data_IF_269025310236
#
_entry.id   IF_269025310236
#
_cell.length_a   1.000
_cell.length_b   1.000
_cell.length_c   1.000
_cell.angle_alpha   90.00
_cell.angle_beta   90.00
_cell.angle_gamma   90.00
#
_symmetry.space_group_name_H-M   'P 1'
#
loop_
_entity.id
_entity.type
_entity.pdbx_description
1 polymer ?
#
# COMPACT_ATOMS: atom_id res chain seq x y z
N UNK A 1 -22.73 6.19 6.46
CA UNK A 1 -22.81 4.60 5.70
C UNK A 1 -20.82 4.99 5.17
N UNK A 2 -20.39 3.72 4.99
CA UNK A 2 -19.21 3.46 4.94
C UNK A 2 -18.96 3.29 2.90
N UNK A 3 -18.49 3.97 2.42
CA UNK A 3 -18.57 3.76 0.69
C UNK A 3 -16.84 3.09 0.67
N UNK A 4 -17.20 1.94 0.30
CA UNK A 4 -16.65 1.18 -0.15
C UNK A 4 -15.86 1.13 -1.90
N UNK A 5 -14.78 1.98 -1.69
CA UNK A 5 -14.00 2.90 -3.40
C UNK A 5 -12.91 1.89 -3.94
N UNK A 6 -12.62 0.14 -3.21
CA UNK A 6 -12.24 -0.39 -3.75
C UNK A 6 -10.40 -0.05 -3.57
N UNK A 7 -9.63 -0.17 -5.11
CA UNK A 7 -8.49 0.80 -5.23
C UNK A 7 -8.35 2.12 -5.46
N UNK A 8 -9.74 2.71 -5.53
CA UNK A 8 -9.96 3.91 -6.37
C UNK A 8 -10.26 3.77 -7.88
N UNK A 9 -10.09 2.84 -8.49
CA UNK A 9 -10.53 2.80 -9.56
C UNK A 9 -9.37 3.25 -11.06
N UNK A 10 -7.85 4.08 -10.25
CA UNK A 10 -7.46 4.47 -10.75
C UNK A 10 -6.10 5.19 -10.32
N UNK A 11 -5.62 6.38 -10.88
CA UNK A 11 -4.29 7.06 -10.03
C UNK A 11 -5.19 7.83 -8.89
N UNK A 12 -4.75 8.81 -8.02
CA UNK A 12 -4.74 9.79 -7.40
C UNK A 12 -6.00 10.70 -7.30
N UNK A 13 -6.03 11.38 -9.08
CA UNK A 13 -7.38 12.19 -9.69
C UNK A 13 -8.49 11.27 -9.47
N UNK A 14 -8.29 9.78 -9.93
CA UNK A 14 -9.64 9.07 -10.68
C UNK A 14 -10.54 8.95 -9.09
N UNK A 15 -9.46 8.62 -8.23
CA UNK A 15 -9.50 8.24 -6.68
C UNK A 15 -10.47 9.36 -5.88
N UNK A 16 -9.74 10.72 -6.15
CA UNK A 16 -10.27 12.06 -5.93
C UNK A 16 -12.35 12.19 -6.25
N UNK A 17 -12.11 12.27 -7.25
CA UNK A 17 -13.01 12.22 -8.07
C UNK A 17 -14.21 11.19 -7.74
N UNK A 18 -14.09 10.28 -7.82
CA UNK A 18 -15.18 9.21 -6.96
C UNK A 18 -15.22 9.48 -5.54
N UNK A 19 -14.04 9.45 -4.81
CA UNK A 19 -14.72 9.96 -3.51
C UNK A 19 -15.18 11.07 -3.04
N UNK A 20 -15.49 12.30 -4.03
CA UNK A 20 -15.95 13.29 -4.59
C UNK A 20 -17.41 13.49 -4.38
N UNK A 21 -17.91 11.80 -5.15
CA UNK A 21 -19.18 11.38 -5.73
C UNK A 21 -19.79 10.92 -4.50
N UNK A 22 -18.95 9.91 -4.18
CA UNK A 22 -19.39 9.08 -2.86
C UNK A 22 -19.90 10.01 -1.79
N UNK A 23 -18.81 10.80 -1.26
CA UNK A 23 -19.45 11.90 -0.02
C UNK A 23 -20.95 12.52 -0.48
N UNK A 24 -21.02 13.21 -1.84
CA UNK A 24 -22.13 13.99 -2.12
C UNK A 24 -23.29 13.38 -2.04
N UNK A 25 -22.79 11.82 -2.33
CA UNK A 25 -23.99 11.21 -2.10
C UNK A 25 -24.66 10.49 -0.38
N UNK A 26 -23.47 11.21 0.15
CA UNK A 26 -23.91 11.09 1.47
C UNK A 26 -23.35 10.12 2.48
N UNK A 27 -21.76 9.80 1.72
CA UNK A 27 -21.16 8.92 2.85
C UNK A 27 -20.29 9.48 3.63
N UNK A 28 -20.37 9.80 4.68
CA UNK A 28 -19.31 10.21 5.78
C UNK A 28 -18.30 9.07 6.36
N UNK A 29 -18.32 8.11 5.56
CA UNK A 29 -16.84 7.26 6.06
C UNK A 29 -16.13 6.71 4.08
N UNK A 30 -14.99 6.90 4.10
CA UNK A 30 -14.72 6.24 2.72
C UNK A 30 -13.76 4.70 3.20
N UNK A 31 -13.83 3.67 2.38
CA UNK A 31 -12.75 2.68 2.97
C UNK A 31 -11.84 2.66 1.21
N UNK A 32 -10.71 2.71 1.08
CA UNK A 32 -9.84 2.50 0.32
C UNK A 32 -8.72 1.44 0.30
N UNK A 33 -8.09 0.91 -0.48
CA UNK A 33 -7.13 -0.51 -0.28
C UNK A 33 -5.77 -0.25 -1.22
N UNK A 34 -4.65 -0.61 -0.62
CA UNK A 34 -3.66 -0.47 -1.48
C UNK A 34 -3.08 -1.69 -2.63
N UNK A 35 -4.30 -2.32 -3.15
CA UNK A 35 -4.16 -3.01 -4.36
C UNK A 35 -4.00 -2.43 -5.37
N UNK A 36 -3.50 -2.91 -6.94
CA UNK A 36 -3.25 -2.05 -8.18
C UNK A 36 -5.16 -2.01 -8.75
N UNK A 37 -5.39 -1.13 -9.21
CA UNK A 37 -6.79 -1.09 -9.26
C UNK A 37 -7.39 -1.71 -10.25
N UNK A 38 -6.77 -2.36 -11.32
CA UNK A 38 -7.16 -2.54 -12.92
C UNK A 38 -6.60 -4.08 -12.54
N UNK A 39 -5.72 -5.01 -11.27
CA UNK A 39 -5.86 -6.19 -10.75
C UNK A 39 -6.02 -6.72 -9.58
N UNK A 40 -7.11 -5.85 -9.20
CA UNK A 40 -7.93 -6.33 -8.02
C UNK A 40 -8.59 -7.25 -8.04
N UNK A 41 -8.40 -8.38 -6.90
CA UNK A 41 -8.61 -9.43 -6.50
C UNK A 41 -9.56 -9.37 -4.94
N UNK A 42 -10.32 -10.26 -5.07
CA UNK A 42 -10.82 -10.89 -3.31
C UNK A 42 -9.70 -10.59 -2.62
N UNK A 43 -9.65 -10.65 -0.83
CA UNK A 43 -8.77 -10.50 0.05
C UNK A 43 -8.46 -11.94 0.13
N UNK A 44 -9.24 -12.80 -0.20
CA UNK A 44 -8.72 -14.66 0.00
C UNK A 44 -8.05 -15.28 -1.12
N UNK A 45 -8.09 -14.41 -2.51
CA UNK A 45 -7.52 -14.73 -3.10
C UNK A 45 -5.53 -14.90 -3.15
N UNK A 46 -4.99 -15.79 -3.47
CA UNK A 46 -3.22 -15.41 -3.63
C UNK A 46 -2.87 -14.93 -5.27
N UNK A 47 -2.13 -14.08 -4.96
CA UNK A 47 -1.31 -13.11 -6.23
C UNK A 47 -1.90 -12.00 -6.28
N UNK A 48 -2.40 -11.13 -5.19
CA UNK A 48 -2.54 -9.62 -4.93
C UNK A 48 -1.23 -9.06 -5.24
N UNK A 49 -1.83 -8.30 -6.16
CA UNK A 49 -0.60 -7.30 -6.53
C UNK A 49 -1.01 -5.67 -5.58
N UNK A 50 0.21 -5.34 -4.91
CA UNK A 50 -0.07 -3.82 -3.95
C UNK A 50 0.95 -3.01 -4.80
N UNK A 51 0.44 -1.34 -5.01
CA UNK A 51 0.89 -0.52 -5.08
C UNK A 51 1.89 -0.05 -3.88
N UNK A 52 3.01 0.69 -4.80
CA UNK A 52 4.09 1.41 -3.35
C UNK A 52 3.83 2.57 -2.68
N UNK A 53 3.70 2.76 -1.15
CA UNK A 53 3.04 3.17 -0.74
C UNK A 53 2.79 4.83 -0.87
N UNK A 54 3.96 5.70 -1.35
CA UNK A 54 3.53 6.83 -2.22
C UNK A 54 2.37 6.87 -3.29
N UNK A 55 2.35 5.87 -3.72
CA UNK A 55 0.84 5.59 -4.65
C UNK A 55 -0.19 5.70 -3.89
N UNK A 56 -0.19 4.55 -2.88
CA UNK A 56 -1.43 4.27 -2.28
C UNK A 56 -1.64 5.75 -0.80
N UNK A 57 -0.70 6.51 -0.24
CA UNK A 57 -0.18 7.61 0.32
C UNK A 57 -1.35 9.12 -0.10
N UNK A 58 -0.72 8.87 -1.50
CA UNK A 58 -1.27 10.23 -2.58
C UNK A 58 -2.85 10.02 -2.44
N UNK A 59 -3.49 8.62 -2.48
CA UNK A 59 -5.03 8.07 -2.68
C UNK A 59 -5.69 8.51 -1.32
N UNK A 60 -5.15 8.57 -0.54
CA UNK A 60 -5.32 9.09 1.02
C UNK A 60 -5.86 9.87 1.03
N UNK A 61 -4.59 11.17 0.54
CA UNK A 61 -4.58 12.78 0.56
C UNK A 61 -5.61 12.76 -0.60
N UNK A 62 -6.11 12.35 -1.79
CA UNK A 62 -6.93 12.61 -2.55
C UNK A 62 -8.48 12.35 -1.98
N UNK A 63 -8.72 11.48 -1.28
CA UNK A 63 -10.07 11.44 -0.55
C UNK A 63 -10.00 12.33 0.58
N UNK A 64 -9.03 12.50 1.08
CA UNK A 64 -8.83 13.56 2.55
C UNK A 64 -9.33 15.09 1.90
N UNK A 65 -8.53 15.56 0.69
CA UNK A 65 -9.11 16.13 -0.19
C UNK A 65 -10.43 16.72 -0.90
N UNK A 66 -10.39 15.76 -0.97
CA UNK A 66 -12.20 15.83 -1.02
C UNK A 66 -13.22 16.30 -0.60
N UNK A 67 -13.25 15.75 1.18
CA UNK A 67 -13.61 15.38 2.09
C UNK A 67 -13.58 17.38 2.63
N UNK A 68 -12.39 17.67 2.60
CA UNK A 68 -11.83 19.04 2.76
C UNK A 68 -12.96 19.83 1.86
N UNK A 69 -12.66 19.99 0.62
CA UNK A 69 -13.63 20.87 -0.32
C UNK A 69 -14.65 20.71 -0.44
N UNK A 70 -15.76 19.68 0.25
CA UNK A 70 -16.97 19.88 0.58
C UNK A 70 -17.47 20.10 2.29
N UNK A 71 -16.29 20.64 2.63
CA UNK A 71 -16.48 21.11 4.22
C UNK A 71 -17.19 20.23 4.95
N UNK A 72 -17.10 18.65 4.84
CA UNK A 72 -17.06 17.49 5.49
C UNK A 72 -15.56 17.48 6.78
N UNK A 73 -16.22 18.03 7.71
CA UNK A 73 -14.83 18.05 8.56
C UNK A 73 -14.70 16.90 9.42
N UNK A 74 -15.31 15.89 10.10
CA UNK A 74 -15.86 14.25 10.09
C UNK A 74 -15.91 13.52 9.46
N UNK A 75 -15.37 13.57 8.40
CA UNK A 75 -15.29 12.60 7.44
C UNK A 75 -14.34 11.88 7.41
N UNK A 76 -14.41 10.29 7.42
CA UNK A 76 -13.67 9.50 7.81
C UNK A 76 -12.64 8.78 6.83
N UNK A 77 -11.49 8.25 7.15
CA UNK A 77 -10.94 7.64 6.15
C UNK A 77 -10.62 5.80 6.73
N UNK A 78 -10.89 4.80 5.80
CA UNK A 78 -10.73 3.37 6.15
C UNK A 78 -9.13 3.08 5.50
N UNK A 79 -8.46 3.01 5.97
CA UNK A 79 -7.37 2.62 5.17
C UNK A 79 -6.81 1.06 5.20
N UNK A 80 -7.56 0.11 4.39
CA UNK A 80 -7.31 -1.04 3.97
C UNK A 80 -5.98 -1.55 3.81
N UNK A 81 -5.07 -2.27 3.80
CA UNK A 81 -4.26 -3.04 3.70
C UNK A 81 -3.97 -4.59 3.19
N UNK A 82 -3.65 -4.57 2.18
CA UNK A 82 -3.37 -5.99 1.38
C UNK A 82 -2.20 -6.81 1.68
N UNK A 83 -1.08 -6.47 2.21
CA UNK A 83 -0.19 -6.52 2.25
C UNK A 83 0.61 -7.89 2.84
N UNK A 84 -0.35 -8.83 3.78
CA UNK A 84 -0.02 -9.49 4.69
C UNK A 84 -0.53 -11.04 3.34
N UNK A 85 -1.23 -11.22 2.58
CA UNK A 85 -1.12 -11.84 1.26
C UNK A 85 -0.67 -12.00 0.23
N UNK A 86 -0.43 -10.47 -0.40
CA UNK A 86 0.52 -9.80 -1.64
C UNK A 86 2.04 -10.25 -1.22
N UNK A 87 2.37 -10.82 -2.27
CA UNK A 87 3.81 -11.41 -3.11
C UNK A 87 3.99 -10.39 -4.21
N UNK A 88 3.28 -9.65 -4.96
CA UNK A 88 3.80 -8.87 -6.12
C UNK A 88 3.63 -7.32 -5.72
N UNK A 89 4.17 -6.35 -5.93
CA UNK A 89 3.79 -5.22 -6.43
C UNK A 89 4.09 -5.03 -8.33
N UNK A 90 3.63 -3.33 -8.36
CA UNK A 90 3.27 -3.19 -9.36
C UNK A 90 4.74 -2.27 -10.31
N UNK A 91 5.52 -1.81 -9.28
CA UNK A 91 6.33 -0.53 -9.43
C UNK A 91 7.06 -0.68 -8.19
N UNK A 92 8.72 -0.21 -8.49
CA UNK A 92 10.02 0.33 -7.27
C UNK A 92 9.79 1.55 -7.19
N UNK A 93 9.67 2.15 -6.07
CA UNK A 93 9.86 3.54 -5.33
C UNK A 93 11.26 3.82 -5.71
N UNK A 94 11.25 5.17 -5.95
CA UNK A 94 12.37 5.76 -6.07
C UNK A 94 13.37 6.43 -4.84
N UNK A 95 13.85 5.75 -4.14
CA UNK A 95 14.49 6.09 -2.72
C UNK A 95 15.01 7.14 -3.40
N UNK A 96 15.41 8.26 -2.76
CA UNK A 96 16.13 9.66 -2.26
C UNK A 96 17.12 9.75 -1.86
N UNK A 97 16.95 9.25 -0.57
CA UNK A 97 18.00 9.71 0.56
C UNK A 97 17.84 8.51 1.60
N UNK A 98 18.91 7.87 2.00
CA UNK A 98 19.23 6.28 2.73
C UNK A 98 17.93 6.45 3.67
N UNK A 99 17.11 5.99 3.88
CA UNK A 99 15.93 5.61 5.48
C UNK A 99 14.63 6.02 4.72
N UNK A 100 14.64 6.53 3.53
CA UNK A 100 13.37 7.37 3.33
C UNK A 100 12.12 6.37 3.09
N UNK A 101 10.87 6.34 2.87
CA UNK A 101 9.99 6.10 2.59
C UNK A 101 10.36 4.72 1.36
N UNK A 102 10.78 5.15 0.42
CA UNK A 102 10.58 4.48 -0.52
C UNK A 102 12.07 3.06 -0.21
N UNK A 103 12.99 3.60 0.40
CA UNK A 103 13.99 2.89 0.79
C UNK A 103 13.31 1.63 1.81
N UNK A 104 12.51 2.21 2.54
CA UNK A 104 12.38 1.02 3.66
C UNK A 104 11.44 -0.19 2.82
N UNK A 105 10.60 0.42 1.77
CA UNK A 105 9.87 -0.51 1.03
C UNK A 105 10.19 -1.20 -0.25
N UNK A 106 11.59 -0.64 -0.50
CA UNK A 106 12.71 -1.55 -1.46
C UNK A 106 13.30 -2.75 -0.68
N UNK A 107 13.65 -2.55 1.10
CA UNK A 107 13.95 -3.39 1.69
C UNK A 107 13.31 -4.84 1.81
N UNK A 108 11.82 -4.94 1.22
CA UNK A 108 11.27 -5.98 1.06
C UNK A 108 11.02 -6.98 -0.64
N UNK A 109 11.86 -6.21 -0.79
CA UNK A 109 11.52 -6.43 -2.60
C UNK A 109 12.77 -7.76 -2.15
N UNK A 110 12.69 -8.74 -3.18
CA UNK A 110 13.17 -10.03 -3.51
C UNK A 110 14.41 -9.41 -4.43
N UNK A 111 15.46 -9.93 -4.67
CA UNK A 111 16.50 -8.71 -4.83
C UNK A 111 17.39 -10.35 -5.59
N UNK A 112 18.32 -9.73 -6.58
CA UNK A 112 19.68 -10.62 -7.45
C UNK A 112 20.79 -9.81 -7.24
N UNK A 113 22.11 -10.01 -6.43
CA UNK A 113 23.04 -9.61 -6.75
C UNK A 113 23.34 -8.83 -7.82
N UNK A 114 24.59 -7.88 -8.06
CA UNK A 114 25.13 -6.81 -9.13
C UNK A 114 26.31 -7.17 -9.09
N UNK A 115 27.09 -8.55 -9.99
CA UNK A 115 27.81 -8.60 -9.83
C UNK A 115 29.28 -8.00 -10.39
N UNK A 116 28.53 -7.13 -11.84
CA UNK A 116 29.41 -6.25 -12.69
C UNK A 116 27.94 -4.98 -13.11
N UNK A 117 29.06 -3.82 -12.78
CA UNK A 117 27.91 -2.29 -13.34
C UNK A 117 28.07 -2.78 -14.97
N UNK A 118 28.99 -3.59 -15.15
CA UNK A 118 28.50 -3.51 -17.00
C UNK A 118 28.01 -4.55 -17.51
N UNK A 119 27.52 -5.85 -16.90
CA UNK A 119 25.99 -6.14 -17.39
C UNK A 119 24.72 -5.93 -17.35
N UNK A 120 24.94 -4.38 -16.71
CA UNK A 120 23.13 -4.08 -16.51
C UNK A 120 22.96 -2.78 -18.26
N UNK A 121 21.40 -3.53 -18.22
CA UNK A 121 21.24 -2.71 -19.47
C UNK A 121 20.65 -1.21 -18.82
N UNK A 122 20.43 -0.47 -19.56
CA UNK A 122 19.60 1.15 -19.76
C UNK A 122 17.89 1.23 -19.19
N UNK A 123 17.73 -0.57 -19.35
CA UNK A 123 16.30 -1.03 -19.16
C UNK A 123 16.23 -1.40 -17.59
N UNK A 124 17.57 -1.85 -17.21
CA UNK A 124 17.46 -2.63 -15.54
C UNK A 124 17.30 -1.47 -14.22
N UNK A 125 16.43 -2.07 -13.22
CA UNK A 125 16.01 -0.92 -11.95
C UNK A 125 17.21 -1.64 -11.20
N UNK A 126 18.07 -0.79 -10.77
CA UNK A 126 18.23 -1.04 -9.64
C UNK A 126 18.34 -0.16 -7.79
N UNK A 127 18.19 -0.51 -7.09
CA UNK A 127 18.15 -0.49 -5.73
C UNK A 127 19.19 -0.60 -5.11
N UNK A 128 19.78 -0.27 -4.01
CA UNK A 128 20.39 -0.55 -2.69
C UNK A 128 19.29 -1.18 -1.37
N UNK A 129 19.94 -1.99 -0.98
CA UNK A 129 19.54 -2.82 0.19
C UNK A 129 20.32 -3.02 1.30
N UNK A 130 20.42 -2.52 2.48
CA UNK A 130 21.59 -2.78 2.81
C UNK A 130 22.97 -2.34 2.70
N UNK A 131 23.11 -1.66 1.81
CA UNK A 131 24.32 -0.43 1.70
C UNK A 131 24.61 -1.13 0.32
N UNK A 132 24.05 -2.13 -0.39
CA UNK A 132 24.72 -2.93 -1.45
C UNK A 132 23.54 -2.39 -2.81
N UNK A 133 23.93 -2.74 -3.69
CA UNK A 133 23.74 -2.17 -4.78
C UNK A 133 23.08 -3.81 -5.37
N UNK A 134 21.51 -3.63 -5.77
CA UNK A 134 20.83 -4.71 -6.10
C UNK A 134 19.89 -4.22 -7.47
N UNK A 135 19.71 -6.07 -8.14
CA UNK A 135 18.52 -5.74 -9.44
C UNK A 135 17.41 -6.55 -7.99
N UNK A 136 16.23 -5.96 -8.18
CA UNK A 136 14.75 -6.02 -8.06
C UNK A 136 14.27 -7.18 -9.25
N UNK A 137 13.72 -8.54 -8.67
CA UNK A 137 13.19 -9.88 -9.40
C UNK A 137 12.08 -9.43 -10.14
N UNK A 138 12.18 -9.24 -11.37
CA UNK A 138 11.21 -8.88 -12.08
C UNK A 138 10.74 -10.34 -12.88
N UNK A 139 9.13 -10.44 -12.96
CA UNK A 139 8.58 -11.54 -13.67
C UNK A 139 8.65 -10.90 -14.70
N UNK A 140 8.21 -11.98 -15.90
CA UNK A 140 8.23 -11.78 -17.12
C UNK A 140 6.51 -10.84 -17.63
N UNK A 141 5.65 -10.73 -16.51
CA UNK A 141 4.26 -10.32 -16.33
C UNK A 141 4.81 -8.53 -15.98
N UNK A 142 5.99 -8.07 -15.60
CA UNK A 142 6.41 -7.30 -15.32
C UNK A 142 6.05 -6.87 -13.80
N UNK A 143 6.09 -7.59 -12.85
CA UNK A 143 5.16 -7.30 -11.60
C UNK A 143 6.75 -7.78 -10.86
N UNK A 144 6.69 -6.94 -9.89
CA UNK A 144 8.53 -7.56 -9.11
C UNK A 144 7.52 -8.03 -8.01
N UNK A 145 8.42 -9.01 -7.28
CA UNK A 145 8.46 -9.87 -5.93
C UNK A 145 9.30 -9.48 -5.08
N UNK A 146 7.84 -9.32 -3.76
CA UNK A 146 8.63 -9.20 -2.65
C UNK A 146 9.22 -10.70 -2.10
N UNK A 147 10.22 -10.13 -1.01
CA UNK A 147 10.65 -11.78 0.07
C UNK A 147 9.85 -12.17 0.58
N UNK A 148 9.88 -13.67 0.71
CA UNK A 148 8.68 -14.32 1.61
C UNK A 148 8.62 -14.04 2.87
N UNK A 149 7.77 -14.05 3.40
CA UNK A 149 7.20 -13.92 4.89
C UNK A 149 7.54 -12.84 5.44
N UNK A 150 7.22 -11.34 4.60
CA UNK A 150 7.78 -9.86 4.98
C UNK A 150 6.37 -9.28 5.01
N UNK A 151 5.13 -10.00 4.76
CA UNK A 151 3.92 -9.85 4.62
C UNK A 151 3.00 -8.82 6.26
N UNK A 152 3.42 -9.44 6.74
CA UNK A 152 3.48 -8.51 8.47
C UNK A 152 3.75 -7.34 8.39
N UNK A 153 5.43 -7.48 8.47
CA UNK A 153 6.35 -6.25 8.16
C UNK A 153 6.02 -5.27 7.21
N UNK A 154 5.36 -5.17 6.20
CA UNK A 154 4.78 -4.29 5.54
C UNK A 154 3.48 -3.84 6.02
N UNK A 155 2.28 -4.83 6.06
CA UNK A 155 1.19 -4.17 6.92
C UNK A 155 1.51 -3.58 8.01
N UNK A 156 2.97 -3.19 9.17
CA UNK A 156 3.05 -2.55 10.34
C UNK A 156 3.57 -1.10 9.39
N UNK A 157 4.21 -1.62 8.53
CA UNK A 157 4.68 -0.08 8.11
C UNK A 157 3.34 0.66 6.91
N UNK A 158 2.14 -0.36 6.20
CA UNK A 158 1.25 0.28 5.82
C UNK A 158 0.33 0.98 7.10
N UNK A 159 0.15 0.63 8.02
CA UNK A 159 -0.98 0.99 9.15
C UNK A 159 0.20 2.05 9.33
N UNK A 160 1.46 2.46 9.62
CA UNK A 160 1.41 3.75 10.24
C UNK A 160 1.61 4.92 9.84
N UNK A 161 2.42 4.43 8.20
CA UNK A 161 2.29 5.40 7.14
C UNK A 161 1.13 5.82 6.95
N UNK A 162 -0.51 5.03 6.62
CA UNK A 162 -1.75 5.80 6.46
C UNK A 162 -2.25 6.50 7.45
N UNK A 163 -1.62 6.10 8.62
CA UNK A 163 -2.30 7.22 9.88
C UNK A 163 -1.80 8.25 9.85
N UNK A 164 -0.57 8.28 9.65
CA UNK A 164 0.64 9.60 9.25
C UNK A 164 -0.16 10.85 8.37
N UNK A 165 -0.34 9.91 6.97
CA UNK A 165 -1.09 10.81 6.21
C UNK A 165 -2.75 10.86 5.90
N UNK A 166 -3.50 10.99 7.39
CA UNK A 166 -4.91 11.11 7.97
C UNK A 166 -5.53 10.26 7.58
N UNK A 167 -5.32 8.86 7.38
CA UNK A 167 -6.38 8.13 7.81
C UNK A 167 -6.85 7.64 8.98
N UNK A 168 -8.02 7.49 9.33
CA UNK A 168 -8.46 7.59 10.62
C UNK A 168 -8.92 5.97 11.56
N UNK A 169 -8.74 4.74 10.03
CA UNK A 169 -9.48 3.77 10.88
C UNK A 169 -8.28 3.16 9.63
N UNK A 170 -7.99 1.77 10.67
CA UNK A 170 -7.21 0.92 9.45
C UNK A 170 -7.61 -0.88 9.48
N UNK A 171 -7.65 -1.17 8.68
CA UNK A 171 -8.37 -2.68 8.02
C UNK A 171 -7.07 -3.39 7.45
N UNK A 172 -7.02 -4.40 8.00
CA UNK A 172 -5.95 -5.47 7.60
C UNK A 172 -6.65 -6.62 6.96
N UNK A 173 -6.67 -6.95 5.82
CA UNK A 173 -7.01 -8.17 5.06
C UNK A 173 -6.03 -8.98 5.60
N UNK A 174 -7.05 -10.48 6.29
CA UNK A 174 -6.37 -11.51 6.17
C UNK A 174 -7.14 -13.07 5.82
N UNK A 175 -6.19 -13.98 5.73
CA UNK A 175 -7.02 -15.38 4.81
C UNK A 175 -7.66 -16.02 6.03
N UNK A 176 -7.13 -16.07 6.80
CA UNK A 176 -7.55 -16.18 8.46
C UNK A 176 -7.73 -15.40 9.78
N UNK A 177 -8.39 -15.51 10.33
CA UNK A 177 -8.04 -15.10 11.94
C UNK A 177 -7.07 -15.34 12.75
N UNK A 178 -5.96 -14.57 12.64
CA UNK A 178 -4.54 -15.05 13.41
C UNK A 178 -4.54 -14.15 14.63
N UNK A 179 -5.12 -14.44 16.11
CA UNK A 179 -5.44 -13.58 17.03
C UNK A 179 -4.05 -12.94 17.49
N UNK A 180 -2.69 -13.71 17.62
CA UNK A 180 -1.40 -13.09 17.56
C UNK A 180 -0.80 -11.72 16.84
N UNK A 181 -1.24 -12.25 15.33
CA UNK A 181 -0.95 -11.14 14.22
C UNK A 181 -2.11 -10.01 14.96
N UNK A 182 -2.79 -9.95 14.95
CA UNK A 182 -3.79 -8.68 15.30
C UNK A 182 -3.63 -8.43 16.31
N UNK A 183 -3.23 -8.96 17.41
CA UNK A 183 -2.74 -8.39 19.11
C UNK A 183 -1.29 -8.15 18.75
N UNK A 184 -0.72 -7.91 18.35
CA UNK A 184 1.03 -7.54 17.76
C UNK A 184 0.71 -6.23 17.18
N UNK A 185 -0.10 -6.32 16.03
CA UNK A 185 -0.70 -5.13 15.21
C UNK A 185 -1.17 -3.91 15.88
N UNK A 186 -2.28 -3.93 16.64
CA UNK A 186 -3.07 -3.58 17.97
C UNK A 186 -1.84 -2.69 18.49
N UNK A 187 -0.92 -3.91 19.43
CA UNK A 187 0.24 -3.31 20.11
C UNK A 187 0.44 -1.78 19.81
N UNK A 188 1.84 -2.76 18.73
CA UNK A 188 2.23 -1.31 17.69
C UNK A 188 1.58 -0.22 17.25
N UNK A 189 0.28 -0.05 16.80
CA UNK A 189 -0.40 0.96 16.11
C UNK A 189 -1.42 1.67 17.10
N UNK A 190 -1.41 0.97 18.27
CA UNK A 190 -2.27 1.88 19.44
C UNK A 190 -3.42 2.93 18.51
N UNK A 191 -3.95 2.21 18.19
CA UNK A 191 -5.51 2.02 17.24
C UNK A 191 -6.22 1.30 16.68
N UNK A 192 -7.68 1.84 16.63
CA UNK A 192 -9.11 1.04 16.50
C UNK A 192 -8.39 -0.14 14.82
N UNK A 193 -8.68 -1.04 14.91
CA UNK A 193 -8.06 -1.71 13.84
C UNK A 193 -9.69 -2.44 13.67
N UNK A 194 -10.21 -2.34 12.13
CA UNK A 194 -11.42 -3.54 11.41
C UNK A 194 -10.67 -4.61 11.34
N UNK A 195 -11.81 -5.40 11.52
CA UNK A 195 -11.09 -6.70 11.13
C UNK A 195 -12.32 -7.39 10.92
N UNK A 196 -11.52 -8.49 9.29
CA UNK A 196 -12.39 -8.92 8.90
C UNK A 196 -12.30 -10.45 9.65
#
# INVERSE_FOLDING_TARGET
>A
IIADIDAGFGNEEATYLLAKKMIEAGACCIQIENQVSDQKQCGHQAGKVTVPHEDFLSKINAVRYAFLELEVDNGLIVARTDSLGAGLTQKIPVSKEPGDLASQYNEFLETKPVNDVGELSEHDVTIHQKGALVKPVRLENGLYLFKPNTGFDRVVLDCITSLDHGADLLWIETEKPNITQISEMIYHNGTTIIHN
#
